data_IF_684658432376
#
_entry.id   IF_684658432376
#
_cell.length_a   1.000
_cell.length_b   1.000
_cell.length_c   1.000
_cell.angle_alpha   90.00
_cell.angle_beta   90.00
_cell.angle_gamma   90.00
#
_symmetry.space_group_name_H-M   'P 1'
#
loop_
_entity.id
_entity.type
_entity.pdbx_description
1 polymer ?
#
# COMPACT_ATOMS: atom_id res chain seq x y z
N UNK A 1 -15.96 -11.95 -18.39
CA UNK A 1 -16.05 -10.56 -18.41
C UNK A 1 -14.95 -10.09 -17.72
N UNK A 2 -14.59 -8.29 -17.32
CA UNK A 2 -13.75 -7.98 -16.84
C UNK A 2 -13.83 -8.80 -15.38
N UNK A 3 -12.44 -8.81 -14.69
CA UNK A 3 -11.87 -8.98 -13.36
C UNK A 3 -12.03 -7.58 -12.94
N UNK A 4 -12.15 -7.67 -11.42
CA UNK A 4 -11.64 -6.18 -10.75
C UNK A 4 -11.70 -6.43 -9.59
N UNK A 5 -10.98 -5.58 -9.07
CA UNK A 5 -10.56 -5.37 -7.66
C UNK A 5 -11.25 -5.29 -6.49
N UNK A 6 -11.69 -6.06 -5.47
CA UNK A 6 -13.10 -5.43 -4.34
C UNK A 6 -12.31 -5.68 -3.23
N UNK A 7 -12.66 -4.76 -2.03
CA UNK A 7 -12.22 -4.73 -0.83
C UNK A 7 -13.51 -5.15 0.33
N UNK A 8 -13.27 -6.36 0.77
CA UNK A 8 -13.74 -6.75 1.75
C UNK A 8 -13.41 -6.47 3.18
N UNK A 9 -14.42 -6.36 3.94
CA UNK A 9 -14.59 -5.86 4.94
C UNK A 9 -14.51 -7.31 5.95
N UNK A 10 -13.38 -7.41 7.01
CA UNK A 10 -13.37 -8.75 7.83
C UNK A 10 -13.10 -8.25 9.57
N UNK A 11 -13.21 -8.78 9.93
CA UNK A 11 -12.68 -9.13 11.69
C UNK A 11 -11.20 -8.98 11.74
N UNK A 12 -10.54 -8.02 12.07
CA UNK A 12 -9.49 -7.54 12.70
C UNK A 12 -8.74 -9.06 13.38
N UNK A 13 -7.56 -9.86 12.55
CA UNK A 13 -7.35 -11.05 13.01
C UNK A 13 -7.66 -12.55 12.42
N UNK A 14 -8.84 -12.02 11.68
CA UNK A 14 -9.39 -13.11 11.21
C UNK A 14 -8.95 -13.13 9.44
N UNK A 15 -8.23 -12.30 9.15
CA UNK A 15 -8.07 -11.72 7.39
C UNK A 15 -7.40 -12.56 6.79
N UNK A 16 -6.19 -13.44 7.70
CA UNK A 16 -5.36 -14.72 6.96
C UNK A 16 -6.11 -15.83 6.61
N UNK A 17 -7.10 -16.00 7.68
CA UNK A 17 -8.26 -17.51 7.91
C UNK A 17 -9.48 -17.03 6.45
N UNK A 18 -9.76 -15.88 6.50
CA UNK A 18 -10.42 -15.38 5.79
C UNK A 18 -9.89 -15.90 3.97
N UNK A 19 -9.14 -15.68 4.03
CA UNK A 19 -8.22 -15.85 2.58
C UNK A 19 -8.44 -17.00 2.32
N UNK A 20 -7.64 -18.02 3.44
CA UNK A 20 -7.61 -19.33 3.04
C UNK A 20 -9.13 -20.37 3.33
N UNK A 21 -10.43 -19.45 4.06
CA UNK A 21 -11.31 -20.47 3.43
C UNK A 21 -11.50 -20.19 2.46
N UNK A 22 -11.67 -18.91 2.13
CA UNK A 22 -12.40 -18.03 0.52
C UNK A 22 -11.19 -19.25 -0.89
N UNK A 23 -10.21 -18.90 -0.74
CA UNK A 23 -9.32 -20.36 -1.61
C UNK A 23 -9.71 -21.52 -1.66
N UNK A 24 -10.01 -21.94 -0.58
CA UNK A 24 -10.57 -23.35 -0.12
C UNK A 24 -12.01 -23.45 -1.31
N UNK A 25 -13.01 -22.95 -0.59
CA UNK A 25 -14.05 -22.78 -1.31
C UNK A 25 -14.17 -22.50 -2.65
N UNK A 26 -13.13 -21.32 -3.39
CA UNK A 26 -12.94 -21.18 -4.56
C UNK A 26 -12.98 -22.63 -4.84
N UNK A 27 -11.37 -23.37 -4.72
CA UNK A 27 -11.25 -24.31 -5.22
C UNK A 27 -12.28 -25.33 -5.44
N UNK A 28 -13.20 -25.77 -4.00
CA UNK A 28 -14.74 -27.12 -4.39
C UNK A 28 -15.71 -26.59 -5.05
N UNK A 29 -15.66 -25.32 -5.39
CA UNK A 29 -16.47 -25.15 -5.94
C UNK A 29 -16.52 -24.48 -7.49
N UNK A 30 -15.22 -25.15 -8.23
CA UNK A 30 -14.48 -24.71 -9.62
C UNK A 30 -15.11 -23.51 -9.82
N UNK A 31 -14.49 -22.40 -9.14
CA UNK A 31 -14.73 -20.32 -8.82
C UNK A 31 -13.60 -20.48 -9.06
N UNK A 32 -11.87 -21.12 -9.18
CA UNK A 32 -10.58 -20.62 -9.48
C UNK A 32 -10.65 -19.36 -10.77
N UNK A 33 -11.45 -19.97 -11.52
CA UNK A 33 -11.20 -18.98 -13.03
C UNK A 33 -11.89 -17.64 -13.26
N UNK A 34 -12.77 -17.57 -11.73
CA UNK A 34 -13.66 -16.35 -11.62
C UNK A 34 -12.54 -15.44 -10.46
N UNK A 35 -11.74 -16.05 -9.21
CA UNK A 35 -11.27 -15.66 -8.36
C UNK A 35 -9.90 -15.73 -8.64
N UNK A 36 -8.87 -14.69 -9.52
CA UNK A 36 -8.18 -14.89 -9.54
C UNK A 36 -6.80 -14.55 -8.44
N UNK A 37 -6.56 -13.40 -7.50
CA UNK A 37 -5.57 -13.39 -6.87
C UNK A 37 -6.58 -12.87 -4.97
N UNK A 38 -6.27 -13.61 -3.87
CA UNK A 38 -6.77 -13.17 -2.61
C UNK A 38 -5.34 -11.99 -1.80
N UNK A 39 -5.30 -10.86 -1.31
CA UNK A 39 -4.62 -10.69 -1.02
C UNK A 39 -4.73 -9.92 0.06
N UNK A 40 -3.86 -9.89 1.12
CA UNK A 40 -4.12 -9.42 2.90
C UNK A 40 -3.52 -8.35 3.14
N UNK A 41 -3.78 -6.50 3.33
CA UNK A 41 -2.70 -5.85 3.44
C UNK A 41 -2.25 -6.16 4.90
N UNK A 42 -0.90 -6.98 4.87
CA UNK A 42 -0.36 -6.54 6.19
C UNK A 42 1.59 -6.52 5.59
N UNK A 43 2.03 -5.19 6.49
CA UNK A 43 3.31 -5.30 6.25
C UNK A 43 3.89 -5.80 7.05
N UNK A 44 4.92 -6.58 6.92
CA UNK A 44 6.08 -7.43 7.87
C UNK A 44 7.10 -6.46 8.01
N UNK A 45 7.20 -5.89 9.33
CA UNK A 45 8.04 -5.05 9.97
C UNK A 45 9.34 -5.97 10.23
N UNK A 46 10.14 -5.82 10.01
CA UNK A 46 11.79 -6.81 10.95
C UNK A 46 11.72 -6.11 12.26
N UNK A 47 11.48 -6.32 13.53
CA UNK A 47 12.09 -5.23 14.18
C UNK A 47 13.17 -6.18 15.28
N UNK A 48 14.21 -5.68 15.49
CA UNK A 48 15.55 -6.71 16.06
C UNK A 48 15.22 -5.72 17.50
N UNK A 49 14.32 -6.78 18.44
CA UNK A 49 14.85 -6.69 19.55
C UNK A 49 15.67 -7.59 20.75
N UNK A 50 16.77 -7.44 20.81
CA UNK A 50 17.79 -8.53 21.94
C UNK A 50 18.46 -9.44 20.74
N UNK A 51 18.93 -8.73 19.35
CA UNK A 51 19.81 -9.72 18.23
C UNK A 51 18.76 -10.71 17.69
N UNK A 52 17.54 -10.90 18.43
CA UNK A 52 16.91 -11.71 17.66
C UNK A 52 16.37 -10.94 16.77
N UNK A 53 16.05 -11.13 15.32
CA UNK A 53 15.65 -10.74 14.30
C UNK A 53 13.58 -11.25 14.47
N UNK A 54 12.88 -10.63 14.83
CA UNK A 54 11.30 -10.91 15.02
C UNK A 54 10.96 -10.47 13.74
N UNK A 55 10.17 -11.10 12.91
CA UNK A 55 9.27 -10.59 12.25
C UNK A 55 7.75 -9.86 12.63
N UNK A 56 7.48 -8.86 13.03
CA UNK A 56 6.57 -8.46 13.57
C UNK A 56 5.24 -7.73 12.12
N UNK A 57 4.25 -8.84 12.01
CA UNK A 57 3.62 -7.96 11.08
C UNK A 57 2.31 -7.02 11.26
N UNK A 58 3.05 -5.66 10.98
CA UNK A 58 2.48 -4.24 11.20
C UNK A 58 1.02 -4.18 10.15
N UNK A 59 -0.48 -4.16 10.64
CA UNK A 59 -1.26 -3.78 9.57
C UNK A 59 -1.60 -2.48 8.94
N UNK A 60 -1.44 -2.42 7.68
CA UNK A 60 -1.54 -0.62 7.03
C UNK A 60 -2.87 -1.38 7.09
N UNK A 61 -4.01 -1.45 6.93
CA UNK A 61 -5.37 -1.73 7.00
C UNK A 61 -5.99 -3.13 7.65
N UNK A 62 -5.63 -2.60 9.07
CA UNK A 62 -6.55 -3.79 9.89
C UNK A 62 -8.03 -3.92 9.77
N UNK A 63 -8.54 -5.33 9.35
CA UNK A 63 -10.00 -5.91 8.82
C UNK A 63 -10.06 -5.61 7.53
N UNK A 64 -9.40 -5.83 6.38
CA UNK A 64 -9.91 -5.12 4.96
C UNK A 64 -9.03 -7.15 4.66
N UNK A 65 -9.46 -7.53 3.32
CA UNK A 65 -9.35 -8.15 2.08
C UNK A 65 -8.98 -8.04 1.01
N UNK A 66 -8.44 -7.72 -0.04
CA UNK A 66 -8.22 -7.65 -1.29
C UNK A 66 -8.55 -8.77 -2.48
N UNK A 67 -9.54 -8.74 -3.02
CA UNK A 67 -9.99 -9.52 -3.76
C UNK A 67 -10.17 -8.99 -5.03
N UNK A 68 -9.42 -9.84 -6.13
CA UNK A 68 -9.36 -9.90 -7.58
C UNK A 68 -10.37 -10.83 -8.05
N UNK A 69 -11.85 -10.22 -8.31
CA UNK A 69 -12.83 -11.41 -9.14
C UNK A 69 -13.80 -10.76 -9.86
N UNK A 70 -14.48 -12.04 -10.60
CA UNK A 70 -15.31 -11.30 -11.74
C UNK A 70 -16.84 -11.59 -11.00
N UNK A 71 -17.31 -10.01 -10.47
CA UNK A 71 -17.99 -10.12 -9.36
C UNK A 71 -19.87 -10.96 -10.24
N UNK A 72 -20.33 -11.87 -9.45
CA UNK A 72 -21.54 -12.69 -9.96
C UNK A 72 -22.29 -13.33 -8.86
N UNK A 73 -23.19 -13.27 -8.98
CA UNK A 73 -24.05 -14.09 -7.26
C UNK A 73 -23.54 -15.01 -6.70
N UNK A 74 -22.74 -15.87 -7.60
CA UNK A 74 -22.52 -17.01 -6.75
C UNK A 74 -20.97 -16.61 -6.16
N UNK A 75 -20.23 -15.56 -6.95
CA UNK A 75 -18.74 -14.98 -6.21
C UNK A 75 -18.88 -14.19 -4.75
N UNK A 76 -19.91 -13.71 -4.96
CA UNK A 76 -20.74 -12.73 -4.40
C UNK A 76 -21.46 -13.28 -2.97
N UNK A 77 -21.61 -14.53 -3.20
CA UNK A 77 -22.57 -15.39 -1.65
C UNK A 77 -21.38 -16.18 -1.09
N UNK A 78 -20.70 -16.63 -2.01
CA UNK A 78 -19.07 -17.18 -1.28
C UNK A 78 -18.52 -16.31 -0.61
N UNK A 79 -18.45 -15.51 -0.62
CA UNK A 79 -17.16 -14.42 0.37
C UNK A 79 -18.07 -14.13 1.04
N UNK A 80 -19.50 -13.31 1.08
CA UNK A 80 -20.30 -12.99 1.85
C UNK A 80 -20.51 -14.36 3.03
N UNK A 81 -20.76 -15.14 2.42
CA UNK A 81 -20.91 -16.60 3.87
C UNK A 81 -19.57 -16.85 4.18
N UNK A 82 -18.52 -16.87 4.30
CA UNK A 82 -17.81 -16.73 4.65
C UNK A 82 -17.11 -16.26 6.20
N UNK A 83 -16.67 -16.88 7.06
CA UNK A 83 -16.80 -16.72 8.56
C UNK A 83 -15.08 -16.00 8.56
N UNK A 84 -15.71 -14.97 9.24
CA UNK A 84 -14.74 -13.89 9.43
C UNK A 84 -14.87 -12.61 8.84
N UNK A 85 -16.00 -12.69 7.55
CA UNK A 85 -16.01 -11.65 6.82
C UNK A 85 -17.79 -10.89 7.40
N UNK A 86 -17.11 -9.12 7.71
CA UNK A 86 -17.98 -8.67 7.70
C UNK A 86 -19.55 -8.35 6.34
N UNK A 87 -18.81 -8.01 5.56
CA UNK A 87 -19.30 -7.38 4.60
C UNK A 87 -18.13 -7.29 2.89
N UNK A 88 -18.77 -6.45 1.88
CA UNK A 88 -18.01 -5.75 1.09
C UNK A 88 -18.37 -4.49 1.15
N UNK A 89 -17.20 -3.77 1.01
CA UNK A 89 -17.20 -2.07 0.96
C UNK A 89 -17.91 -1.99 -0.48
N UNK A 90 -18.82 -1.37 -0.53
CA UNK A 90 -20.34 -0.99 -1.09
C UNK A 90 -20.63 0.29 -0.51
N UNK A 91 -21.16 1.16 -1.62
CA UNK A 91 -21.59 2.26 -1.81
C UNK A 91 -23.13 2.01 -1.74
N UNK A 92 -23.79 1.38 -0.88
CA UNK A 92 -25.44 1.21 -1.24
C UNK A 92 -25.11 -1.02 -1.01
N UNK A 93 -26.00 -0.67 -2.33
CA UNK A 93 -26.20 -2.76 -1.92
C UNK A 93 -25.34 -3.67 -3.11
N UNK A 94 -24.40 -2.55 -4.07
CA UNK A 94 -23.33 -3.19 -4.69
C UNK A 94 -21.93 -3.34 -4.64
N UNK A 95 -21.30 -4.14 -4.21
CA UNK A 95 -19.57 -4.09 -3.98
C UNK A 95 -19.06 -3.04 -5.31
N UNK A 96 -18.44 -2.51 -5.10
CA UNK A 96 -17.84 -1.48 -5.47
C UNK A 96 -16.23 -1.30 -5.90
N UNK A 97 -15.97 -1.58 -7.18
CA UNK A 97 -14.63 -2.38 -7.38
C UNK A 97 -13.63 -0.92 -7.62
N UNK A 98 -12.62 -1.49 -6.49
CA UNK A 98 -11.58 -0.61 -6.70
C UNK A 98 -10.76 -0.08 -7.83
N UNK A 99 -10.33 1.48 -8.05
CA UNK A 99 -9.39 2.10 -8.92
C UNK A 99 -8.06 1.26 -9.53
N UNK A 100 -7.71 0.79 -10.66
CA UNK A 100 -6.90 0.18 -10.79
C UNK A 100 -5.40 0.76 -10.08
N UNK A 101 -5.25 2.40 -10.20
CA UNK A 101 -4.64 3.22 -9.28
C UNK A 101 -4.34 2.88 -8.27
N UNK A 102 -5.33 2.76 -7.55
CA UNK A 102 -5.33 2.66 -5.68
C UNK A 102 -4.67 1.07 -5.70
N UNK A 103 -4.95 0.08 -6.39
CA UNK A 103 -4.60 -1.36 -6.16
C UNK A 103 -3.39 -1.47 -6.75
N UNK A 104 -2.53 -0.53 -8.20
CA UNK A 104 -1.38 -0.43 -8.42
C UNK A 104 -0.36 -0.21 -7.17
N UNK A 105 -0.73 0.80 -6.57
CA UNK A 105 0.24 1.49 -4.83
C UNK A 105 0.04 0.44 -3.95
N UNK A 106 -1.69 -0.59 -3.76
CA UNK A 106 -1.42 -1.50 -2.87
C UNK A 106 -0.46 -2.58 -2.95
N UNK A 107 -0.44 -3.03 -4.50
CA UNK A 107 0.29 -4.40 -4.48
C UNK A 107 1.52 -3.89 -4.69
N UNK A 108 2.20 -2.37 -4.86
CA UNK A 108 3.30 -2.33 -4.98
C UNK A 108 3.96 -2.00 -3.57
N UNK A 109 3.26 -1.62 -2.87
CA UNK A 109 3.47 -1.89 -1.33
C UNK A 109 3.34 -2.92 -0.62
N UNK A 110 2.97 -4.06 -0.96
CA UNK A 110 2.67 -5.43 -0.68
C UNK A 110 3.97 -6.58 -0.78
N UNK A 111 4.12 -6.23 -2.67
CA UNK A 111 4.95 -6.88 -3.70
C UNK A 111 6.74 -6.30 -2.99
N UNK A 112 6.40 -5.08 -2.51
CA UNK A 112 8.04 -4.19 -2.26
C UNK A 112 8.08 -4.23 -1.16
N UNK A 113 7.62 -5.20 0.19
CA UNK A 113 7.95 -5.43 1.59
C UNK A 113 9.47 -5.12 1.85
N UNK A 114 10.52 -4.04 0.99
CA UNK A 114 11.38 -3.82 1.18
C UNK A 114 11.65 -1.96 0.79
N UNK A 115 10.59 -1.68 -0.04
CA UNK A 115 10.63 -0.49 -0.45
C UNK A 115 9.87 0.71 0.09
N UNK A 116 9.68 1.11 1.52
CA UNK A 116 9.04 2.71 1.93
C UNK A 116 8.64 3.10 0.98
N UNK A 117 7.55 3.39 0.80
CA UNK A 117 6.52 4.09 -0.28
C UNK A 117 7.72 5.30 -0.86
N UNK A 118 8.31 4.85 -2.09
CA UNK A 118 9.03 6.49 -2.67
C UNK A 118 7.88 7.70 -2.55
N UNK A 119 7.99 8.72 -1.54
CA UNK A 119 7.69 9.66 -1.31
C UNK A 119 7.30 10.31 -2.75
N UNK A 120 6.31 10.05 -3.46
CA UNK A 120 5.76 10.53 -4.23
C UNK A 120 6.11 12.07 -4.95
N UNK A 121 7.76 12.67 -4.53
CA UNK A 121 7.84 14.42 -4.37
C UNK A 121 7.04 14.56 -5.95
N UNK A 122 7.15 15.66 -6.25
CA UNK A 122 6.72 16.99 -6.80
C UNK A 122 7.65 17.76 -7.01
N UNK A 123 7.49 18.25 -8.14
CA UNK A 123 8.65 19.30 -8.67
C UNK A 123 7.79 20.85 -8.20
N UNK A 124 8.42 21.52 -7.43
CA UNK A 124 8.20 22.69 -6.58
C UNK A 124 7.48 22.28 -5.30
N UNK A 125 7.38 21.14 -4.73
CA UNK A 125 7.24 20.85 -3.54
C UNK A 125 8.20 21.78 -2.08
N UNK A 126 7.56 21.84 -0.91
CA UNK A 126 8.29 22.13 0.23
C UNK A 126 8.88 21.38 0.52
N UNK A 127 9.94 21.12 1.03
CA UNK A 127 10.73 20.17 1.74
C UNK A 127 11.73 20.62 2.70
N UNK A 128 11.28 19.56 4.17
CA UNK A 128 12.67 20.09 5.19
C UNK A 128 13.61 19.01 4.79
N UNK A 129 14.93 19.26 5.30
CA UNK A 129 16.34 18.93 5.02
C UNK A 129 16.49 18.35 6.37
N UNK A 130 16.34 16.81 6.69
CA UNK A 130 16.63 16.56 7.90
C UNK A 130 17.82 15.68 8.36
N UNK A 131 18.88 15.78 7.39
CA UNK A 131 20.21 15.08 7.21
C UNK A 131 21.47 16.22 6.49
N UNK A 132 22.27 15.91 6.77
CA UNK A 132 23.87 16.74 6.44
C UNK A 132 23.97 18.15 6.72
N UNK A 133 25.06 19.06 6.01
CA UNK A 133 24.88 19.91 6.71
C UNK A 133 24.17 21.15 6.41
N UNK A 134 23.07 20.79 5.77
CA UNK A 134 21.99 21.76 5.45
C UNK A 134 21.05 21.26 6.65
N UNK A 135 20.76 20.38 7.02
CA UNK A 135 19.57 19.88 8.02
C UNK A 135 19.14 20.90 8.78
N UNK A 136 17.79 20.77 8.97
CA UNK A 136 16.66 22.05 9.17
C UNK A 136 16.52 22.88 8.33
N UNK A 137 17.03 23.08 7.05
CA UNK A 137 16.79 24.14 6.33
C UNK A 137 15.68 23.79 5.60
N UNK A 138 14.61 24.52 4.16
CA UNK A 138 13.94 24.51 4.05
C UNK A 138 14.08 24.63 2.86
N UNK A 139 13.52 23.87 1.53
CA UNK A 139 14.02 24.16 -0.17
C UNK A 139 12.84 23.58 -0.83
N UNK A 140 12.80 23.66 -2.06
CA UNK A 140 11.90 23.70 -2.88
C UNK A 140 12.67 22.48 -3.96
N UNK A 141 11.92 21.90 -4.12
CA UNK A 141 12.16 20.70 -5.10
C UNK A 141 11.95 21.50 -7.03
N UNK A 142 13.68 21.52 -7.19
CA UNK A 142 13.57 21.98 -8.65
C UNK A 142 13.71 20.55 -9.58
N UNK A 143 13.84 19.47 -9.21
CA UNK A 143 14.55 18.22 -9.90
C UNK A 143 14.52 17.50 -9.40
N UNK A 144 14.14 15.86 -9.40
CA UNK A 144 14.05 14.70 -9.51
C UNK A 144 14.58 13.92 -10.55
N UNK A 145 15.18 13.22 -9.85
CA UNK A 145 15.88 12.15 -10.62
C UNK A 145 15.55 10.72 -9.76
N UNK A 146 14.34 10.36 -10.51
CA UNK A 146 14.11 8.76 -9.85
C UNK A 146 14.67 7.69 -10.29
N UNK A 147 15.92 7.41 -10.70
CA UNK A 147 16.65 6.59 -11.54
C UNK A 147 17.93 6.64 -10.42
N UNK A 148 18.18 7.73 -9.92
CA UNK A 148 19.34 7.84 -8.95
C UNK A 148 18.91 8.05 -7.65
N UNK A 149 17.59 8.39 -7.24
CA UNK A 149 16.89 8.35 -5.77
C UNK A 149 17.52 9.60 -5.66
N UNK A 150 17.90 10.45 -6.24
CA UNK A 150 18.31 12.06 -5.67
C UNK A 150 17.40 13.08 -6.41
N UNK A 151 17.39 13.97 -5.56
CA UNK A 151 16.62 15.51 -5.75
C UNK A 151 17.36 16.54 -6.07
N UNK A 152 17.27 17.81 -6.99
CA UNK A 152 17.96 18.79 -6.88
C UNK A 152 16.50 19.22 -6.26
N UNK A 153 17.26 20.48 -5.14
CA UNK A 153 16.11 21.18 -4.17
C UNK A 153 17.21 22.16 -4.00
N UNK A 154 16.29 23.58 -4.58
CA UNK A 154 16.60 24.99 -3.89
C UNK A 154 16.64 25.37 -2.64
N UNK A 155 17.68 25.26 -1.78
CA UNK A 155 17.25 25.50 -0.66
C UNK A 155 17.81 26.88 0.16
N UNK A 156 16.67 27.61 0.45
CA UNK A 156 16.54 28.80 1.08
C UNK A 156 17.43 28.83 2.11
N UNK A 157 18.67 29.87 1.79
CA UNK A 157 19.89 29.56 2.96
C UNK A 157 20.31 30.68 3.23
N UNK A 158 19.93 32.06 4.77
CA UNK A 158 20.03 33.45 4.70
C UNK A 158 19.22 34.02 3.41
N UNK A 159 18.08 34.36 2.99
CA UNK A 159 17.30 34.56 2.02
C UNK A 159 18.15 34.76 0.35
N UNK A 160 18.83 33.18 -0.29
CA UNK A 160 19.42 32.85 -1.09
C UNK A 160 19.07 31.96 -1.47
N UNK A 161 18.44 31.56 -2.10
CA UNK A 161 18.61 29.89 -3.34
C UNK A 161 19.27 29.52 -3.52
N UNK A 162 19.63 28.63 -3.10
CA UNK A 162 21.07 28.04 -3.32
C UNK A 162 20.56 26.24 -3.78
N UNK A 163 20.78 25.90 -5.27
CA UNK A 163 20.38 24.15 -5.34
C UNK A 163 21.33 23.27 -5.15
N UNK A 164 21.26 22.63 -4.27
CA UNK A 164 21.63 21.35 -3.92
C UNK A 164 21.03 19.81 -4.10
N UNK A 165 22.11 19.17 -4.36
CA UNK A 165 21.46 17.71 -4.94
C UNK A 165 21.43 17.09 -3.23
N UNK A 166 19.98 16.34 -2.59
CA UNK A 166 19.97 15.58 -1.77
C UNK A 166 19.10 13.99 -2.25
N UNK A 167 19.20 13.46 -1.22
CA UNK A 167 18.59 11.81 -1.17
C UNK A 167 17.19 11.95 -0.99
N UNK A 168 16.40 11.04 -1.68
CA UNK A 168 15.17 10.87 -0.70
C UNK A 168 15.03 10.51 0.82
N UNK A 169 16.60 9.77 1.56
CA UNK A 169 16.38 9.65 2.63
C UNK A 169 16.65 11.13 3.44
N UNK A 170 17.39 11.64 2.86
CA UNK A 170 17.49 13.49 3.47
C UNK A 170 16.99 14.67 3.54
N UNK A 171 15.32 14.06 3.14
CA UNK A 171 14.40 15.26 2.98
C UNK A 171 12.96 14.52 3.89
N UNK A 172 12.54 15.68 4.08
CA UNK A 172 10.97 15.26 4.61
C UNK A 172 10.23 16.52 4.39
N UNK A 173 8.76 15.65 4.16
CA UNK A 173 7.84 16.66 3.31
C UNK A 173 7.23 18.04 4.89
N UNK A 174 6.94 19.32 4.14
CA UNK A 174 6.62 20.23 5.07
C UNK A 174 5.09 20.25 5.15
#
# INVERSE_FOLDING_TARGET
MAKAWYAVHTYSGHENKVKTNIERRAESLGLRDKISRILVPVEEEQRNRNGRRTTIKRKVFPGYVLIEMELNDQTWYLVKNTIGVTGFVSSGNKPVPLQQREIANILAQLEDGTRKAKPSWQKGEVVRVTAGPFADFTGTIEEIYPDKERVKALISIFGRDTPVELSFAEIERV
#
